data_IF_932071586984
#
_entry.id   IF_932071586984
#
_cell.length_a   1.000
_cell.length_b   1.000
_cell.length_c   1.000
_cell.angle_alpha   90.00
_cell.angle_beta   90.00
_cell.angle_gamma   90.00
#
_symmetry.space_group_name_H-M   'P 1'
#
loop_
_entity.id
_entity.type
_entity.pdbx_description
1 polymer ?
#
# COMPACT_ATOMS: atom_id res chain seq x y z
N UNK A 1 -19.26 13.72 18.39
CA UNK A 1 -18.21 13.45 17.80
C UNK A 1 -17.17 14.25 17.14
N UNK A 2 -15.79 13.96 17.48
CA UNK A 2 -15.05 15.09 17.30
C UNK A 2 -14.89 15.74 15.89
N UNK A 3 -14.68 17.34 16.28
CA UNK A 3 -14.86 18.02 14.60
C UNK A 3 -13.37 17.36 13.83
N UNK A 4 -12.29 16.75 15.08
CA UNK A 4 -10.98 16.47 14.34
C UNK A 4 -10.83 15.55 13.72
N UNK A 5 -11.90 14.83 14.10
CA UNK A 5 -12.12 13.04 12.89
C UNK A 5 -12.77 13.43 11.72
N UNK A 6 -13.77 14.42 12.09
CA UNK A 6 -14.21 14.56 10.56
C UNK A 6 -13.10 15.77 9.34
N UNK A 7 -12.01 16.16 10.34
CA UNK A 7 -11.51 16.93 9.17
C UNK A 7 -10.58 16.83 8.62
N UNK A 8 -9.72 15.32 9.59
CA UNK A 8 -8.80 14.07 9.22
C UNK A 8 -9.16 13.56 7.96
N UNK A 9 -10.78 13.16 8.07
CA UNK A 9 -11.19 12.13 7.01
C UNK A 9 -11.37 13.01 5.89
N UNK A 10 -11.67 13.97 5.87
CA UNK A 10 -11.84 14.64 4.51
C UNK A 10 -10.58 15.80 4.07
N UNK A 11 -9.37 15.85 4.55
CA UNK A 11 -8.72 16.16 3.83
C UNK A 11 -7.72 15.27 3.33
N UNK A 12 -7.78 13.76 4.02
CA UNK A 12 -7.14 12.67 3.29
C UNK A 12 -7.80 12.04 2.09
N UNK A 13 -9.07 12.19 2.29
CA UNK A 13 -9.91 12.07 0.52
C UNK A 13 -9.48 13.24 -0.53
N UNK A 14 -9.17 14.54 0.26
CA UNK A 14 -8.76 15.26 -1.16
C UNK A 14 -7.24 15.21 -1.53
N UNK A 15 -6.41 14.62 -0.20
CA UNK A 15 -5.44 14.63 -0.78
C UNK A 15 -4.88 13.51 -1.64
N UNK A 16 -6.06 12.34 -2.30
CA UNK A 16 -5.72 11.34 -2.59
C UNK A 16 -6.62 11.41 -3.83
N UNK A 17 -7.82 12.33 -3.92
CA UNK A 17 -8.35 12.28 -5.22
C UNK A 17 -7.80 12.00 -6.58
N UNK A 18 -6.71 12.57 -6.66
CA UNK A 18 -5.96 12.34 -8.50
C UNK A 18 -5.05 11.31 -8.00
N UNK A 19 -5.28 10.39 -7.47
CA UNK A 19 -4.69 8.80 -7.24
C UNK A 19 -5.35 8.16 -8.52
N UNK A 20 -4.88 7.58 -9.49
CA UNK A 20 -5.80 6.67 -10.24
C UNK A 20 -5.82 5.21 -9.96
N UNK A 21 -6.87 4.79 -8.95
CA UNK A 21 -7.02 3.97 -9.02
C UNK A 21 -6.97 2.70 -9.55
N UNK A 22 -7.80 2.94 -10.79
CA UNK A 22 -8.57 2.52 -11.94
C UNK A 22 -6.77 1.55 -12.76
N UNK A 23 -5.93 2.90 -13.03
CA UNK A 23 -4.45 2.23 -13.55
C UNK A 23 -3.89 1.45 -12.77
N UNK A 24 -3.43 1.22 -11.49
CA UNK A 24 -3.75 0.52 -11.05
C UNK A 24 -4.46 -0.96 -10.52
N UNK A 25 -5.28 -0.46 -10.56
CA UNK A 25 -6.28 -1.86 -10.69
C UNK A 25 -6.14 -2.86 -11.83
N UNK A 26 -6.23 -2.40 -12.89
CA UNK A 26 -5.50 -2.90 -14.60
C UNK A 26 -4.64 -3.50 -14.53
N UNK A 27 -3.75 -2.30 -14.15
CA UNK A 27 -2.10 -3.22 -13.91
C UNK A 27 -2.23 -4.52 -13.15
N UNK A 28 -2.72 -4.80 -11.85
CA UNK A 28 -2.81 -6.09 -11.08
C UNK A 28 -3.44 -7.19 -11.73
N UNK A 29 -4.58 -6.76 -12.36
CA UNK A 29 -5.83 -7.45 -12.84
C UNK A 29 -5.06 -7.93 -14.12
N UNK A 30 -4.06 -7.35 -14.96
CA UNK A 30 -3.53 -7.61 -15.79
C UNK A 30 -1.90 -8.55 -15.41
N UNK A 31 -1.57 -8.94 -14.57
CA UNK A 31 -0.44 -9.36 -13.96
C UNK A 31 -0.89 -10.55 -13.60
N UNK A 32 -2.42 -10.64 -12.64
CA UNK A 32 -3.11 -11.55 -12.10
C UNK A 32 -3.64 -12.58 -13.58
N UNK A 33 -4.36 -11.71 -14.62
CA UNK A 33 -4.36 -12.83 -16.05
C UNK A 33 -3.35 -13.33 -16.48
N UNK A 34 -2.14 -12.57 -16.62
CA UNK A 34 -0.88 -13.41 -17.22
C UNK A 34 -0.09 -14.51 -16.81
N UNK A 35 -0.04 -14.49 -15.00
CA UNK A 35 0.35 -15.00 -13.87
C UNK A 35 -0.24 -16.22 -13.46
N UNK A 36 -1.47 -16.18 -13.58
CA UNK A 36 -2.72 -17.26 -12.64
C UNK A 36 -3.81 -16.86 -12.99
N UNK A 37 -4.28 -17.24 -14.39
CA UNK A 37 -5.20 -16.67 -15.13
C UNK A 37 -6.32 -17.23 -14.82
N UNK A 38 -6.48 -18.40 -14.21
CA UNK A 38 -7.50 -18.85 -13.45
C UNK A 38 -8.27 -18.90 -12.21
N UNK A 39 -7.43 -17.26 -11.60
CA UNK A 39 -7.44 -17.10 -10.15
C UNK A 39 -8.86 -16.29 -10.13
N UNK A 40 -9.40 -16.23 -9.07
CA UNK A 40 -10.70 -15.96 -8.91
C UNK A 40 -11.28 -15.06 -7.58
N UNK A 41 -10.31 -15.89 -6.47
CA UNK A 41 -9.89 -15.19 -4.90
C UNK A 41 -9.21 -14.12 -4.64
N UNK A 42 -9.14 -13.03 -3.72
CA UNK A 42 -8.10 -11.88 -3.73
C UNK A 42 -8.10 -11.62 -2.18
N UNK A 43 -7.08 -11.62 -1.49
CA UNK A 43 -6.90 -11.19 -0.53
C UNK A 43 -5.76 -9.72 -0.23
N UNK A 44 -6.73 -8.63 -0.14
CA UNK A 44 -6.18 -7.45 0.35
C UNK A 44 -5.23 -7.02 1.52
N UNK A 45 -4.03 -6.75 1.61
CA UNK A 45 -2.96 -6.86 3.08
C UNK A 45 -3.24 -4.86 2.77
N UNK A 46 -3.91 -4.44 3.95
CA UNK A 46 -3.76 -2.89 3.70
C UNK A 46 -4.75 -1.96 2.90
N UNK A 47 -6.04 -2.51 2.88
CA UNK A 47 -6.82 -2.53 1.89
C UNK A 47 -7.38 -1.06 2.00
N UNK A 48 -7.08 0.03 3.07
CA UNK A 48 -7.30 1.56 3.12
C UNK A 48 -9.01 1.36 3.21
N UNK A 49 -9.39 2.32 2.35
CA UNK A 49 -10.69 2.31 1.98
C UNK A 49 -11.56 1.32 1.07
N UNK A 50 -10.82 0.76 0.73
CA UNK A 50 -11.30 -0.36 -0.54
C UNK A 50 -11.14 0.26 -2.08
N UNK A 51 -10.72 1.12 -2.15
CA UNK A 51 -10.20 2.21 -3.53
C UNK A 51 -9.95 0.70 -4.68
N UNK A 52 -8.88 -0.39 -4.40
CA UNK A 52 -8.31 -0.67 -5.34
C UNK A 52 -9.74 -2.26 -5.54
N UNK A 53 -9.72 -2.58 -4.35
CA UNK A 53 -10.37 -3.91 -4.03
C UNK A 53 -11.83 -3.19 -4.99
N UNK A 54 -12.59 -2.54 -4.54
CA UNK A 54 -13.74 -2.24 -5.20
C UNK A 54 -14.24 -2.26 -7.38
N UNK A 55 -13.06 -1.78 -7.17
CA UNK A 55 -12.11 -2.14 -8.89
C UNK A 55 -12.00 -3.54 -9.09
N UNK A 56 -11.44 -4.06 -8.47
CA UNK A 56 -11.08 -5.34 -8.45
C UNK A 56 -11.85 -6.55 -8.76
N UNK A 57 -13.22 -5.78 -7.95
CA UNK A 57 -14.32 -6.64 -7.56
C UNK A 57 -15.38 -6.58 -8.74
N UNK A 58 -15.35 -5.22 -9.44
CA UNK A 58 -16.26 -4.61 -10.84
C UNK A 58 -15.54 -5.75 -11.80
N UNK A 59 -14.23 -6.33 -12.11
CA UNK A 59 -13.34 -6.81 -12.54
C UNK A 59 -14.28 -8.35 -12.67
N UNK A 60 -14.96 -8.79 -11.76
CA UNK A 60 -15.14 -10.14 -11.12
C UNK A 60 -14.08 -11.09 -10.47
N UNK A 61 -13.42 -10.15 -9.62
CA UNK A 61 -12.74 -11.13 -8.24
C UNK A 61 -13.56 -11.00 -7.45
N UNK A 62 -13.45 -12.15 -6.49
CA UNK A 62 -13.81 -12.12 -5.27
C UNK A 62 -12.79 -12.23 -4.44
N UNK A 63 -13.18 -10.48 -3.81
CA UNK A 63 -11.64 -9.66 -2.94
C UNK A 63 -12.35 -9.39 -1.36
N UNK A 64 -11.24 -9.52 -0.16
CA UNK A 64 -11.44 -9.29 0.67
C UNK A 64 -10.61 -8.46 1.12
N UNK A 65 -11.03 -7.56 2.19
CA UNK A 65 -9.88 -6.28 2.70
C UNK A 65 -9.46 -6.87 4.05
N UNK A 66 -7.76 -6.86 4.83
CA UNK A 66 -7.24 -6.67 5.52
C UNK A 66 -7.20 -5.11 6.29
N UNK A 67 -7.49 -4.38 7.11
CA UNK A 67 -6.98 -2.78 7.47
C UNK A 67 -7.18 -2.65 9.00
N UNK A 68 -6.06 -2.21 8.92
CA UNK A 68 -5.33 -2.78 10.64
C UNK A 68 -6.44 -0.98 11.33
N UNK A 69 -6.69 0.67 10.33
CA UNK A 69 -7.42 1.66 10.84
C UNK A 69 -8.64 1.03 10.71
N UNK A 70 -9.53 1.25 12.17
CA UNK A 70 -11.01 1.18 11.55
C UNK A 70 -11.72 1.83 11.39
N UNK A 71 -11.32 3.12 11.44
CA UNK A 71 -11.83 4.23 10.48
C UNK A 71 -11.61 4.29 9.18
N UNK A 72 -10.80 3.55 8.37
CA UNK A 72 -10.62 3.28 6.84
C UNK A 72 -11.40 2.06 6.74
N UNK A 73 -11.64 1.01 7.55
CA UNK A 73 -12.32 -0.18 7.42
C UNK A 73 -14.10 0.81 7.45
N UNK A 74 -14.60 1.49 8.08
CA UNK A 74 -15.77 1.96 8.41
C UNK A 74 -16.26 2.22 7.04
N UNK A 75 -15.08 3.33 6.26
CA UNK A 75 -15.61 3.98 5.11
C UNK A 75 -15.59 3.10 4.26
N UNK A 76 -14.32 1.79 3.91
CA UNK A 76 -14.30 0.48 3.52
C UNK A 76 -16.17 0.24 3.13
N UNK A 77 -16.81 -0.45 3.70
CA UNK A 77 -17.80 -0.68 4.41
C UNK A 77 -19.01 -0.41 3.73
N UNK A 78 -18.58 1.30 3.98
CA UNK A 78 -19.99 2.43 3.77
C UNK A 78 -19.31 2.52 1.87
N UNK A 79 -18.96 2.50 1.22
CA UNK A 79 -18.63 2.44 -0.03
C UNK A 79 -18.61 0.79 -0.70
N UNK A 80 -19.04 0.04 0.07
CA UNK A 80 -19.51 -1.31 -0.17
C UNK A 80 -18.24 -2.38 -0.68
N UNK A 81 -16.99 -2.19 0.19
CA UNK A 81 -16.47 -3.26 0.21
C UNK A 81 -16.18 -4.00 1.82
N UNK A 82 -16.39 -5.41 1.16
CA UNK A 82 -15.50 -6.20 2.30
C UNK A 82 -14.65 -6.49 2.73
N UNK A 83 -14.26 -5.67 3.99
CA UNK A 83 -13.13 -6.11 4.68
C UNK A 83 -13.25 -5.71 6.68
N UNK A 84 -12.47 -6.37 7.32
CA UNK A 84 -12.69 -6.35 8.66
C UNK A 84 -11.14 -5.43 9.31
N UNK A 85 -11.57 -5.28 10.11
CA UNK A 85 -10.06 -4.58 11.03
C UNK A 85 -9.20 -5.56 11.56
N UNK A 86 -8.01 -5.71 10.95
CA UNK A 86 -6.90 -6.57 11.15
C UNK A 86 -5.54 -6.11 11.04
N UNK A 87 -4.70 -6.50 11.57
CA UNK A 87 -3.10 -6.27 11.52
C UNK A 87 -2.56 -7.45 10.71
N UNK A 88 -1.75 -7.21 9.24
CA UNK A 88 -1.05 -8.15 8.50
C UNK A 88 0.29 -8.60 9.32
N UNK A 89 0.46 -8.33 10.48
CA UNK A 89 1.35 -9.00 10.98
C UNK A 89 1.04 -9.96 12.48
N UNK A 90 -0.35 -9.82 12.69
CA UNK A 90 -0.68 -10.72 13.57
C UNK A 90 -2.37 -11.49 13.35
N UNK A 91 -2.72 -12.06 12.38
CA UNK A 91 -4.23 -12.27 12.36
C UNK A 91 -4.62 -13.81 11.70
N UNK A 92 -5.59 -14.13 11.95
CA UNK A 92 -6.29 -15.38 11.83
C UNK A 92 -6.93 -15.57 10.53
N UNK A 93 -6.79 -16.33 9.88
CA UNK A 93 -7.68 -16.73 8.67
C UNK A 93 -7.59 -17.95 8.24
N UNK A 94 -8.89 -18.67 8.15
CA UNK A 94 -8.78 -20.09 7.74
C UNK A 94 -9.18 -20.17 6.48
N UNK A 95 -9.68 -19.58 5.70
CA UNK A 95 -9.81 -19.30 4.42
C UNK A 95 -8.71 -19.35 3.40
N UNK A 96 -8.67 -19.83 2.24
CA UNK A 96 -7.40 -19.56 1.62
C UNK A 96 -7.78 -19.07 0.51
N UNK A 97 -7.00 -18.09 -0.26
CA UNK A 97 -7.34 -17.49 -1.85
C UNK A 97 -6.35 -17.77 -3.15
N UNK A 98 -6.47 -17.29 -4.15
CA UNK A 98 -5.47 -17.78 -5.02
C UNK A 98 -4.33 -16.53 -5.33
N UNK A 99 -4.77 -15.09 -4.80
CA UNK A 99 -3.90 -13.95 -5.24
C UNK A 99 -3.90 -13.59 -3.72
N UNK A 100 -3.03 -13.29 -2.83
CA UNK A 100 -2.77 -12.09 -1.96
C UNK A 100 -2.05 -10.84 -2.54
N UNK A 101 -2.98 -9.53 -2.15
CA UNK A 101 -1.95 -8.08 -2.93
C UNK A 101 -1.71 -7.60 -1.70
N UNK A 102 -0.68 -6.46 -1.73
CA UNK A 102 -0.36 -5.45 -0.54
C UNK A 102 -0.30 -4.18 -1.78
N UNK A 103 -1.05 -3.37 -2.15
CA UNK A 103 -0.39 -1.77 -2.90
C UNK A 103 -0.51 -0.83 -2.07
N UNK A 104 -0.01 0.32 -2.87
CA UNK A 104 0.57 1.59 -2.23
C UNK A 104 1.13 1.63 -1.41
N UNK A 105 2.18 0.47 -1.19
CA UNK A 105 3.29 0.51 -0.36
C UNK A 105 3.14 0.42 0.92
N UNK A 106 1.69 -0.52 1.07
CA UNK A 106 1.65 -1.06 2.39
C UNK A 106 3.04 -2.27 3.39
N UNK A 107 3.65 -2.34 2.39
CA UNK A 107 4.65 -3.77 3.04
C UNK A 107 6.12 -2.40 3.69
N UNK A 108 6.25 -1.22 2.89
CA UNK A 108 7.05 -0.41 3.40
C UNK A 108 6.74 0.11 5.01
N UNK A 109 5.99 -0.21 5.13
CA UNK A 109 5.39 0.20 6.66
C UNK A 109 5.76 -0.66 7.64
N UNK A 110 6.46 -1.74 7.21
CA UNK A 110 6.87 -2.66 8.26
C UNK A 110 8.63 -2.92 8.59
N UNK A 111 8.92 -1.86 9.28
CA UNK A 111 10.19 -1.50 9.39
C UNK A 111 11.38 -2.76 10.01
N UNK A 112 10.84 -3.94 10.73
CA UNK A 112 11.45 -4.63 11.19
C UNK A 112 12.09 -5.89 10.62
N UNK A 113 12.73 -6.90 10.85
CA UNK A 113 12.47 -7.99 9.81
C UNK A 113 11.84 -9.01 10.61
N UNK A 114 11.35 -9.17 11.63
CA UNK A 114 10.77 -10.42 12.49
C UNK A 114 9.04 -10.12 11.64
N UNK A 115 8.32 -8.78 12.18
CA UNK A 115 7.12 -8.33 11.36
C UNK A 115 7.28 -8.93 10.16
N UNK A 116 8.38 -8.27 9.29
CA UNK A 116 8.38 -8.28 7.33
C UNK A 116 8.33 -9.98 7.44
N UNK A 117 8.83 -10.83 8.11
CA UNK A 117 8.88 -12.26 8.17
C UNK A 117 7.96 -12.46 8.37
N UNK A 118 6.80 -12.30 9.27
CA UNK A 118 5.81 -12.87 9.46
C UNK A 118 4.22 -12.35 8.39
N UNK A 119 4.66 -10.97 8.30
CA UNK A 119 3.61 -10.40 6.74
C UNK A 119 3.56 -11.76 5.81
N UNK A 120 5.02 -11.98 5.45
CA UNK A 120 5.64 -13.30 4.30
C UNK A 120 4.87 -14.29 4.76
N UNK A 121 5.21 -15.11 5.48
CA UNK A 121 4.94 -16.25 6.06
C UNK A 121 3.03 -16.00 6.12
N UNK A 122 2.61 -15.13 6.53
CA UNK A 122 1.03 -15.21 6.63
C UNK A 122 0.12 -14.86 5.38
N UNK A 123 1.25 -14.16 4.41
CA UNK A 123 0.69 -14.21 3.18
C UNK A 123 0.70 -15.37 2.40
N UNK A 124 2.02 -16.17 2.82
CA UNK A 124 2.22 -18.13 2.30
C UNK A 124 0.95 -18.90 3.02
N UNK A 125 0.64 -18.34 4.42
CA UNK A 125 -0.27 -18.93 4.94
C UNK A 125 -1.44 -19.33 4.22
N UNK A 126 -1.94 -17.86 3.82
CA UNK A 126 -3.39 -17.57 3.61
C UNK A 126 -3.46 -17.93 1.65
N UNK A 127 -2.35 -18.02 0.82
CA UNK A 127 -2.22 -18.68 -0.80
C UNK A 127 -2.80 -20.46 -0.64
N UNK A 128 -3.26 -20.20 -1.50
CA UNK A 128 -3.61 -21.97 -2.23
C UNK A 128 -2.05 -22.08 -2.81
N UNK A 129 -1.65 -23.28 -2.81
CA UNK A 129 -0.14 -23.99 -3.49
C UNK A 129 -0.04 -23.35 -4.92
N UNK A 130 0.93 -23.01 -5.11
CA UNK A 130 0.89 -21.91 -6.42
C UNK A 130 0.11 -20.65 -6.52
N UNK A 131 -0.44 -20.13 -5.29
CA UNK A 131 -1.24 -19.19 -5.63
C UNK A 131 -0.06 -17.63 -5.35
N UNK A 132 -0.22 -16.48 -6.01
CA UNK A 132 0.61 -15.18 -5.64
C UNK A 132 0.22 -14.41 -5.03
N UNK A 133 1.77 -14.03 -4.43
CA UNK A 133 1.46 -12.48 -3.09
C UNK A 133 2.78 -11.67 -4.38
N UNK A 134 1.33 -10.11 -4.58
CA UNK A 134 1.51 -9.18 -5.64
C UNK A 134 1.43 -7.89 -4.63
N UNK A 135 2.68 -7.55 -4.81
CA UNK A 135 3.07 -5.76 -3.68
C UNK A 135 3.56 -5.35 -4.49
N UNK A 136 3.66 -3.80 -4.37
CA UNK A 136 4.54 -2.41 -4.67
C UNK A 136 5.15 -1.94 -3.07
N UNK A 137 6.65 -1.83 -3.14
CA UNK A 137 7.70 -0.83 -2.37
C UNK A 137 8.53 0.09 -2.86
N UNK A 138 9.02 0.96 -2.00
CA UNK A 138 10.01 1.50 -2.38
C UNK A 138 11.30 0.96 -2.43
N UNK A 139 12.13 1.44 -3.68
CA UNK A 139 13.04 0.79 -4.13
C UNK A 139 14.20 1.68 -3.62
N UNK A 140 15.15 0.82 -3.12
CA UNK A 140 16.40 1.37 -2.31
C UNK A 140 17.64 2.19 -3.63
N UNK A 141 17.65 1.42 -4.54
CA UNK A 141 18.80 2.16 -5.88
C UNK A 141 17.95 3.56 -5.85
N UNK A 142 17.03 3.85 -6.07
CA UNK A 142 16.07 5.07 -6.87
C UNK A 142 15.89 5.99 -5.33
N UNK A 143 15.52 5.54 -3.98
CA UNK A 143 15.80 6.51 -2.68
C UNK A 143 17.47 6.94 -2.38
N UNK A 144 18.55 6.21 -2.68
CA UNK A 144 19.94 6.56 -2.37
C UNK A 144 19.69 7.35 -3.60
N UNK A 145 19.66 7.46 -4.98
CA UNK A 145 20.46 8.08 -6.24
C UNK A 145 19.71 9.44 -6.47
N UNK A 146 17.96 9.26 -5.88
CA UNK A 146 17.58 10.60 -6.03
C UNK A 146 17.55 11.67 -5.60
N UNK A 147 17.82 11.52 -4.37
CA UNK A 147 17.77 13.05 -3.10
C UNK A 147 16.68 12.77 -2.58
N UNK A 148 15.88 12.29 -1.19
CA UNK A 148 14.90 13.05 -0.92
C UNK A 148 14.95 14.63 -0.55
N UNK A 149 14.10 15.31 -1.07
CA UNK A 149 13.71 16.36 -1.18
C UNK A 149 12.20 17.18 -0.34
N UNK A 150 12.27 17.92 0.11
CA UNK A 150 11.22 18.44 0.81
C UNK A 150 9.99 18.90 0.08
N UNK A 151 8.73 18.18 -0.15
CA UNK A 151 8.00 18.57 -1.06
C UNK A 151 6.35 18.66 -0.64
N UNK A 152 6.01 20.14 -1.65
CA UNK A 152 4.95 20.77 -0.93
C UNK A 152 3.60 20.62 -1.81
N UNK A 153 2.72 20.11 -1.37
CA UNK A 153 1.18 19.15 -1.96
C UNK A 153 0.42 20.34 -1.38
N UNK A 154 -0.41 21.34 -2.42
CA UNK A 154 -1.69 22.14 -2.27
C UNK A 154 -2.63 21.62 -3.22
N UNK A 155 -3.95 21.51 -2.27
CA UNK A 155 -5.00 20.83 -2.67
C UNK A 155 -5.90 21.76 -1.78
N UNK A 156 -7.29 21.76 -2.66
CA UNK A 156 -8.71 22.52 -1.92
C UNK A 156 -10.14 21.82 -3.17
N UNK A 157 -10.59 22.26 -2.00
CA UNK A 157 -12.67 21.90 -2.58
C UNK A 157 -13.12 23.49 -2.08
N UNK A 158 -14.19 23.16 -2.12
CA UNK A 158 -15.06 24.20 -1.49
C UNK A 158 -15.69 24.53 0.10
N UNK A 159 -15.05 23.86 0.76
CA UNK A 159 -15.07 23.76 2.51
C UNK A 159 -13.39 24.13 2.66
N UNK A 160 -12.80 23.35 1.87
CA UNK A 160 -11.10 23.50 3.01
C UNK A 160 -10.34 23.20 2.22
N UNK A 161 -9.07 23.73 2.61
CA UNK A 161 -7.80 24.26 1.68
C UNK A 161 -6.89 23.56 1.97
N UNK A 162 -5.99 22.54 1.91
CA UNK A 162 -4.86 21.86 2.34
C UNK A 162 -3.29 22.22 1.75
N UNK A 163 -2.31 22.38 2.87
CA UNK A 163 -0.81 22.66 2.87
C UNK A 163 -0.43 21.29 3.54
N UNK A 164 0.29 20.58 2.52
CA UNK A 164 1.29 19.34 2.97
C UNK A 164 2.06 19.62 3.11
N UNK A 165 3.41 20.02 3.81
CA UNK A 165 4.37 19.68 3.75
C UNK A 165 4.94 18.11 4.18
N UNK A 166 6.10 17.22 3.29
CA UNK A 166 6.47 16.18 3.05
C UNK A 166 8.06 16.05 3.57
N UNK A 167 8.66 16.34 4.58
CA UNK A 167 9.90 16.22 4.83
C UNK A 167 10.70 14.90 5.39
N UNK A 168 11.56 14.50 4.27
CA UNK A 168 12.12 13.42 4.56
C UNK A 168 13.51 13.24 5.27
N UNK A 169 13.68 12.17 6.45
CA UNK A 169 14.85 11.57 6.53
C UNK A 169 15.37 10.57 6.53
N UNK A 170 16.61 10.38 6.18
CA UNK A 170 16.88 9.27 5.57
C UNK A 170 17.48 8.42 6.75
N UNK A 171 17.31 7.35 7.05
CA UNK A 171 18.01 6.11 8.13
C UNK A 171 18.46 5.34 7.32
N UNK A 172 20.09 5.09 6.47
CA UNK A 172 20.60 4.59 5.70
C UNK A 172 20.67 3.04 6.73
N UNK A 173 21.59 3.14 7.55
CA UNK A 173 21.34 1.87 7.87
C UNK A 173 19.91 1.01 7.91
N UNK A 174 19.29 1.44 7.92
CA UNK A 174 18.02 0.62 8.51
C UNK A 174 17.23 0.42 7.33
N UNK A 175 17.21 1.21 6.52
CA UNK A 175 16.71 1.36 4.78
C UNK A 175 15.82 1.78 5.19
N UNK A 176 15.47 2.48 5.46
CA UNK A 176 13.88 3.42 5.99
C UNK A 176 14.27 5.07 6.19
N UNK A 177 13.10 5.46 5.48
CA UNK A 177 12.75 6.89 5.33
C UNK A 177 11.64 7.52 6.08
N UNK A 178 12.02 8.11 7.45
CA UNK A 178 10.58 9.17 8.16
C UNK A 178 10.57 10.10 6.80
N UNK A 179 9.00 9.88 6.67
CA UNK A 179 8.05 10.88 5.58
C UNK A 179 7.42 11.39 7.30
N UNK A 180 8.49 12.78 7.66
CA UNK A 180 7.47 13.76 8.50
C UNK A 180 6.81 14.31 7.62
N UNK A 181 5.20 14.55 7.66
CA UNK A 181 4.16 15.42 7.27
C UNK A 181 3.81 16.48 8.05
N UNK A 182 4.03 17.71 7.91
CA UNK A 182 3.21 18.63 8.54
C UNK A 182 2.24 19.19 7.81
N UNK A 183 0.50 19.06 7.95
CA UNK A 183 -0.82 19.36 7.32
C UNK A 183 -1.50 20.39 7.94
N UNK A 184 -1.75 21.38 7.12
CA UNK A 184 -2.17 22.47 7.45
C UNK A 184 -3.52 22.43 6.84
N UNK A 185 -4.89 22.58 7.61
CA UNK A 185 -5.99 22.94 6.62
C UNK A 185 -6.59 23.73 7.32
N UNK A 186 -7.15 24.77 6.25
CA UNK A 186 -8.07 25.56 6.47
C UNK A 186 -9.50 25.56 6.18
N UNK A 187 -10.56 25.70 6.98
CA UNK A 187 -11.65 25.47 6.64
C UNK A 187 -12.13 26.72 6.23
N UNK A 188 -12.78 26.89 4.89
CA UNK A 188 -12.85 28.22 4.29
C UNK A 188 -13.65 28.91 4.98
N UNK A 189 -15.04 28.17 5.34
CA UNK A 189 -16.67 28.89 6.17
C UNK A 189 -15.99 29.77 7.44
N UNK A 190 -14.90 29.50 8.02
CA UNK A 190 -14.45 29.56 9.83
C UNK A 190 -13.35 30.31 9.33
N UNK A 191 -12.70 29.93 8.49
CA UNK A 191 -11.33 30.97 8.02
C UNK A 191 -10.24 30.06 9.01
N UNK A 192 -10.41 29.18 10.32
CA UNK A 192 -10.00 29.03 11.07
C UNK A 192 -8.97 27.84 10.12
N UNK A 193 -7.48 27.57 10.83
CA UNK A 193 -6.47 26.56 10.58
C UNK A 193 -6.44 25.97 11.58
N UNK A 194 -6.08 24.20 11.06
CA UNK A 194 -5.60 23.59 12.37
C UNK A 194 -4.19 22.95 11.61
N UNK A 195 -3.36 22.11 12.53
CA UNK A 195 -1.95 21.84 12.46
C UNK A 195 -2.39 20.23 12.68
N UNK A 196 -1.86 19.45 11.64
CA UNK A 196 -1.60 18.19 12.03
C UNK A 196 0.13 18.08 11.30
N UNK A 197 0.37 16.39 12.52
CA UNK A 197 1.33 15.95 12.52
C UNK A 197 1.63 14.84 12.25
N UNK A 198 1.95 14.06 10.79
CA UNK A 198 2.33 12.95 10.94
C UNK A 198 3.74 12.59 10.88
N UNK A 199 4.27 11.05 11.15
CA UNK A 199 5.37 10.43 10.83
C UNK A 199 5.57 9.29 10.32
N UNK A 200 5.78 8.96 9.11
CA UNK A 200 5.63 7.70 8.14
C UNK A 200 6.81 7.54 8.06
N UNK A 201 7.46 6.36 9.09
CA UNK A 201 8.55 5.66 8.73
C UNK A 201 8.72 4.31 7.27
N UNK A 202 8.92 4.93 6.31
CA UNK A 202 8.65 4.16 5.29
C UNK A 202 10.24 2.90 4.84
N UNK A 203 10.23 1.97 4.63
CA UNK A 203 11.16 1.19 4.52
C UNK A 203 11.19 0.57 3.11
N UNK A 204 12.56 0.78 2.46
CA UNK A 204 12.39 1.20 1.34
C UNK A 204 13.73 -0.21 1.13
N UNK A 205 13.50 -1.06 -0.24
CA UNK A 205 13.59 -2.71 -0.69
C UNK A 205 14.94 -2.68 -1.75
N UNK A 206 15.64 -3.45 -1.88
CA UNK A 206 16.27 -4.10 -3.01
C UNK A 206 15.77 -5.52 -3.33
N UNK A 207 15.82 -5.46 -4.81
CA UNK A 207 15.39 -6.90 -5.23
C UNK A 207 15.87 -8.11 -4.66
N UNK A 208 17.10 -8.13 -4.50
CA UNK A 208 18.17 -9.07 -3.80
C UNK A 208 17.54 -9.55 -1.86
N UNK A 209 17.19 -8.47 -1.53
CA UNK A 209 16.67 -8.47 0.25
C UNK A 209 15.24 -9.16 -0.37
N UNK A 210 14.04 -8.78 -0.97
CA UNK A 210 13.10 -9.68 -1.75
C UNK A 210 13.21 -10.63 -2.01
N UNK A 211 14.21 -11.11 -2.95
CA UNK A 211 14.30 -12.52 -3.29
C UNK A 211 14.91 -13.57 -2.21
N UNK A 212 16.02 -12.66 -1.27
CA UNK A 212 16.29 -13.34 -0.36
C UNK A 212 14.96 -13.82 1.15
N UNK A 213 14.15 -13.05 1.35
CA UNK A 213 13.01 -12.75 1.67
C UNK A 213 11.90 -14.15 1.44
N UNK A 214 11.59 -14.12 0.26
CA UNK A 214 10.84 -15.15 -0.59
C UNK A 214 10.93 -16.45 -0.58
N UNK A 215 12.43 -16.90 -0.45
CA UNK A 215 12.88 -17.65 -0.48
C UNK A 215 13.03 -18.81 1.10
N UNK A 216 13.17 -17.69 2.26
CA UNK A 216 13.00 -18.42 3.56
C UNK A 216 11.48 -18.65 3.97
N UNK A 217 10.72 -18.08 3.10
CA UNK A 217 9.15 -18.01 3.72
C UNK A 217 8.25 -18.45 2.75
N UNK A 218 8.71 -19.22 1.67
CA UNK A 218 8.27 -20.41 1.20
C UNK A 218 7.45 -20.34 -0.11
N UNK A 219 8.27 -18.75 -0.68
CA UNK A 219 8.09 -18.09 -2.27
C UNK A 219 9.28 -18.13 -3.26
N UNK A 220 8.62 -18.15 -4.60
CA UNK A 220 9.84 -17.88 -5.44
C UNK A 220 9.09 -16.60 -6.27
N UNK A 221 10.46 -15.69 -6.39
CA UNK A 221 10.20 -14.71 -7.41
C UNK A 221 10.39 -14.78 -8.52
N UNK A 222 8.79 -13.96 -9.09
CA UNK A 222 8.73 -14.35 -10.43
C UNK A 222 8.89 -13.39 -11.65
N UNK A 223 9.02 -12.19 -11.08
CA UNK A 223 8.89 -10.93 -11.62
C UNK A 223 9.15 -9.79 -10.87
N UNK A 224 10.34 -8.50 -10.78
CA UNK A 224 10.43 -7.06 -10.04
C UNK A 224 10.22 -6.26 -11.16
N UNK A 225 9.19 -5.76 -11.57
CA UNK A 225 9.17 -4.52 -12.28
C UNK A 225 9.24 -3.46 -12.10
N UNK A 226 8.85 -2.24 -13.12
CA UNK A 226 8.72 -1.29 -12.44
C UNK A 226 6.96 -0.71 -12.25
N UNK A 227 6.48 -0.20 -11.12
CA UNK A 227 4.85 -0.28 -10.96
C UNK A 227 4.22 0.38 -12.16
N UNK A 228 3.46 0.31 -13.12
CA UNK A 228 2.29 0.52 -13.96
C UNK A 228 3.15 0.50 -15.18
N UNK A 229 4.70 0.76 -15.58
CA UNK A 229 5.37 0.80 -16.62
C UNK A 229 5.64 -0.87 -17.36
N UNK A 230 5.79 -1.91 -16.72
CA UNK A 230 6.80 -3.06 -16.62
C UNK A 230 7.75 -2.97 -17.10
N UNK A 231 9.02 -1.70 -17.05
CA UNK A 231 9.81 -1.96 -17.26
C UNK A 231 10.80 -2.00 -15.95
N UNK A 232 12.40 -2.87 -16.23
CA UNK A 232 12.81 -3.24 -15.74
C UNK A 232 13.70 -1.80 -14.69
N UNK A 233 13.73 -2.50 -13.54
CA UNK A 233 13.69 -1.30 -12.38
C UNK A 233 15.40 -0.68 -12.65
N UNK A 234 15.29 0.67 -12.42
CA UNK A 234 16.54 1.14 -12.55
C UNK A 234 16.55 2.37 -11.01
N UNK A 235 17.72 3.44 -11.47
CA UNK A 235 17.84 4.23 -9.93
C UNK A 235 16.65 5.41 -10.21
N UNK A 236 16.07 5.20 -11.41
CA UNK A 236 14.95 6.29 -11.77
C UNK A 236 13.48 5.89 -10.90
N UNK A 237 13.39 4.39 -10.80
CA UNK A 237 12.32 3.48 -10.53
C UNK A 237 11.86 3.92 -9.05
N UNK A 238 11.40 5.01 -8.83
CA UNK A 238 10.40 4.96 -7.29
C UNK A 238 10.04 3.53 -6.74
N UNK A 239 8.90 3.22 -7.21
CA UNK A 239 8.09 2.19 -7.08
C UNK A 239 8.14 0.86 -8.31
N UNK A 240 8.60 -0.01 -7.16
CA UNK A 240 8.63 -1.76 -7.62
C UNK A 240 7.69 -2.63 -6.92
N UNK A 241 7.26 -3.17 -8.22
CA UNK A 241 5.90 -4.19 -8.18
C UNK A 241 6.84 -5.89 -8.34
N UNK A 242 6.24 -6.54 -7.28
CA UNK A 242 7.33 -7.77 -7.13
C UNK A 242 6.08 -8.88 -7.11
N UNK A 243 6.22 -10.07 -7.94
CA UNK A 243 5.19 -11.09 -7.94
C UNK A 243 6.01 -12.40 -7.52
N UNK A 244 5.11 -12.77 -5.95
CA UNK A 244 6.14 -13.97 -5.75
C UNK A 244 4.85 -15.21 -6.09
N UNK A 245 5.74 -16.51 -6.25
CA UNK A 245 4.53 -17.45 -6.50
C UNK A 245 4.76 -18.44 -5.36
N UNK A 246 4.31 -18.85 -4.67
CA UNK A 246 4.08 -19.96 -3.19
C UNK A 246 4.45 -21.56 -3.98
N UNK A 247 5.36 -21.74 -3.20
CA UNK A 247 6.14 -23.05 -3.62
C UNK A 247 5.09 -24.43 -3.20
N UNK A 248 5.13 -25.03 -3.87
CA UNK A 248 4.17 -25.96 -4.22
C UNK A 248 4.22 -27.07 -2.50
#
# INVERSE_FOLDING_TARGET
>A
MDDNFNLYSKYYDLLYTNKDYNAEADYIAACIHHYSPNAKTILEFGSGTGGHGLILQKKGYDIYGLERSIQMVDKAILHGFSCEQADIIDFEIEQKFDIVISLFHVISYINDNNSLEKVFRNASKCLNSGGLFIFDVWYSPAVYHQKTETRIKKVENEEISVIRLAEPEIHASENVVDVNYTILVKNKNTEQWNEFQEKHPMRHFSIPEIELLASFTGFELIISEEFLTRNLPSVNTWGVNFILKKNG
#
